data_IF_165260276274
#
_entry.id   IF_165260276274
#
_cell.length_a   1.000
_cell.length_b   1.000
_cell.length_c   1.000
_cell.angle_alpha   90.00
_cell.angle_beta   90.00
_cell.angle_gamma   90.00
#
_symmetry.space_group_name_H-M   'P 1'
#
loop_
_entity.id
_entity.type
_entity.pdbx_description
1 polymer ?
#
# COMPACT_ATOMS: atom_id res chain seq x y z
N UNK A 1 0.35 -7.99 33.65
CA UNK A 1 1.27 -6.84 33.32
C UNK A 1 1.59 -6.14 32.08
N UNK A 2 0.67 -5.31 31.67
CA UNK A 2 0.99 -4.69 30.68
C UNK A 2 2.76 -4.29 29.83
N UNK A 3 2.85 -4.79 29.00
CA UNK A 3 4.32 -4.36 27.72
C UNK A 3 4.19 -3.46 27.18
N UNK A 4 3.30 -2.54 27.28
CA UNK A 4 2.37 -1.43 26.66
C UNK A 4 3.94 -0.25 25.73
N UNK A 5 4.67 0.22 26.88
CA UNK A 5 6.15 1.25 26.53
C UNK A 5 7.05 -0.01 25.93
N UNK A 6 7.16 -1.11 26.00
CA UNK A 6 8.51 -1.21 25.22
C UNK A 6 7.93 -1.64 24.04
N UNK A 7 6.54 -2.67 23.88
CA UNK A 7 6.32 -2.85 22.40
C UNK A 7 6.29 -1.93 21.43
N UNK A 8 5.55 -0.71 21.84
CA UNK A 8 5.15 0.50 21.30
C UNK A 8 6.12 1.25 20.96
N UNK A 9 7.21 1.04 21.84
CA UNK A 9 8.28 2.00 21.35
C UNK A 9 9.46 0.97 20.27
N UNK A 10 9.17 -0.33 20.37
CA UNK A 10 9.85 -1.04 19.66
C UNK A 10 9.32 -0.81 17.69
N UNK A 11 8.29 -0.40 18.22
CA UNK A 11 7.14 -0.56 16.84
C UNK A 11 7.24 0.90 16.08
N UNK A 12 7.64 2.14 16.98
CA UNK A 12 7.64 3.51 16.70
C UNK A 12 9.01 3.56 15.70
N UNK A 13 10.07 2.94 16.62
CA UNK A 13 11.61 2.64 15.87
C UNK A 13 11.59 2.21 14.16
N UNK A 14 10.65 1.21 14.17
CA UNK A 14 10.86 0.23 12.48
C UNK A 14 9.91 1.50 12.19
N UNK A 15 9.00 2.08 12.26
CA UNK A 15 8.16 2.74 11.69
C UNK A 15 8.77 3.45 10.51
N UNK A 16 9.74 4.12 11.73
CA UNK A 16 10.68 5.86 11.42
C UNK A 16 11.72 5.06 10.60
N UNK A 17 12.19 3.65 10.68
CA UNK A 17 13.09 3.08 9.75
C UNK A 17 12.72 2.96 8.39
N UNK A 18 11.82 2.44 8.81
CA UNK A 18 10.63 1.57 7.53
C UNK A 18 10.33 3.69 6.37
N UNK A 19 9.68 4.71 7.10
CA UNK A 19 9.67 5.89 6.77
C UNK A 19 10.95 6.46 5.94
N UNK A 20 12.34 6.52 6.59
CA UNK A 20 13.06 6.64 6.27
C UNK A 20 13.93 6.47 4.89
N UNK A 21 13.94 4.77 4.67
CA UNK A 21 14.04 4.03 3.53
C UNK A 21 13.29 4.44 2.40
N UNK A 22 11.93 4.68 2.66
CA UNK A 22 11.41 5.34 1.99
C UNK A 22 11.39 6.88 1.70
N UNK A 23 12.35 7.13 2.10
CA UNK A 23 12.37 8.31 1.69
C UNK A 23 11.74 9.76 2.50
N UNK A 24 11.53 9.19 4.14
CA UNK A 24 11.60 10.20 4.69
C UNK A 24 10.10 10.49 4.72
N UNK A 25 9.39 11.00 3.46
CA UNK A 25 7.93 11.76 2.92
C UNK A 25 6.88 11.55 4.16
N UNK A 26 5.69 12.12 4.66
CA UNK A 26 4.62 12.10 5.05
C UNK A 26 3.93 11.14 4.33
N UNK A 27 3.86 11.24 3.17
CA UNK A 27 3.25 10.62 2.33
C UNK A 27 3.78 9.00 3.15
N UNK A 28 4.54 8.55 3.02
CA UNK A 28 5.66 7.66 3.49
C UNK A 28 5.48 7.16 4.78
N UNK A 29 5.32 8.09 5.50
CA UNK A 29 4.84 8.18 7.57
C UNK A 29 3.55 7.70 7.39
N UNK A 30 2.49 8.15 6.53
CA UNK A 30 0.98 7.51 6.66
C UNK A 30 0.94 6.14 6.28
N UNK A 31 1.53 6.19 5.33
CA UNK A 31 1.20 4.87 4.32
C UNK A 31 1.50 3.86 5.57
N UNK A 32 2.91 3.81 6.09
CA UNK A 32 3.71 2.64 6.72
C UNK A 32 3.13 2.86 8.39
N UNK A 33 2.31 3.73 8.75
CA UNK A 33 1.87 3.66 10.08
C UNK A 33 0.00 2.96 9.95
N UNK A 34 -0.50 3.16 9.00
CA UNK A 34 -1.43 2.44 8.84
C UNK A 34 -1.58 0.93 8.34
N UNK A 35 -0.25 0.62 7.66
CA UNK A 35 0.26 -0.79 7.48
C UNK A 35 0.39 -1.37 8.98
N UNK A 36 1.19 -0.84 9.83
CA UNK A 36 1.39 -1.33 10.96
C UNK A 36 0.18 -1.30 12.39
N UNK A 37 -0.34 -0.32 12.01
CA UNK A 37 -1.99 -1.08 12.80
C UNK A 37 -3.04 -1.33 12.30
N UNK A 38 -2.92 -2.29 11.27
CA UNK A 38 -3.95 -3.01 10.16
C UNK A 38 -3.11 -4.39 10.72
N UNK A 39 -1.93 -4.79 10.48
CA UNK A 39 -1.27 -5.57 10.87
C UNK A 39 -1.11 -5.90 13.15
N UNK A 40 -1.21 -5.23 13.46
CA UNK A 40 -0.99 -5.41 14.99
C UNK A 40 -2.70 -5.24 15.06
N UNK A 41 -3.52 -5.28 14.54
CA UNK A 41 -5.50 -5.20 14.14
C UNK A 41 -5.72 -6.86 14.30
N UNK A 42 -5.00 -6.99 13.28
CA UNK A 42 -5.00 -8.56 12.41
C UNK A 42 -4.43 -9.28 13.74
N UNK A 43 -3.42 -9.42 13.97
CA UNK A 43 -2.67 -10.40 15.05
C UNK A 43 -3.31 -10.51 16.29
N UNK A 44 -3.75 -9.09 17.15
CA UNK A 44 -4.72 -9.26 17.85
C UNK A 44 -5.49 -9.49 17.52
N UNK A 45 -6.56 -9.35 16.99
CA UNK A 45 -7.92 -9.73 16.37
C UNK A 45 -8.00 -11.24 16.25
N UNK A 46 -7.35 -12.07 15.34
CA UNK A 46 -6.98 -13.41 15.37
C UNK A 46 -6.35 -14.49 16.80
N UNK A 47 -5.58 -13.78 17.55
CA UNK A 47 -5.84 -14.51 19.11
C UNK A 47 -6.79 -13.92 19.40
N UNK A 48 -7.79 -13.13 19.72
CA UNK A 48 -8.57 -12.61 20.21
C UNK A 48 -9.91 -13.65 20.01
N UNK A 49 -9.86 -14.44 18.31
CA UNK A 49 -11.02 -15.23 18.07
C UNK A 49 -11.93 -14.45 16.95
N UNK A 50 -12.00 -12.75 16.78
CA UNK A 50 -12.66 -11.92 16.47
C UNK A 50 -12.59 -12.28 14.94
N UNK A 51 -12.82 -12.88 14.33
CA UNK A 51 -12.98 -13.19 12.63
C UNK A 51 -13.92 -12.22 12.29
N UNK A 52 -13.25 -11.29 11.66
CA UNK A 52 -14.32 -10.38 10.97
C UNK A 52 -15.39 -9.58 11.63
N UNK A 53 -15.57 -8.91 12.75
CA UNK A 53 -16.19 -8.01 13.66
C UNK A 53 -15.62 -6.86 13.56
N UNK A 54 -16.30 -5.78 13.89
CA UNK A 54 -15.70 -4.15 14.03
C UNK A 54 -15.30 -4.68 15.49
N UNK A 55 -13.96 -4.87 15.57
CA UNK A 55 -13.46 -5.44 16.69
C UNK A 55 -12.49 -3.57 17.27
N UNK A 56 -12.94 -3.52 18.57
CA UNK A 56 -12.61 -2.24 19.28
C UNK A 56 -11.52 -1.42 18.78
N UNK A 57 -11.52 -0.49 17.62
CA UNK A 57 -10.65 0.12 17.26
C UNK A 57 -9.59 1.21 18.00
N UNK A 58 -9.30 1.24 18.91
CA UNK A 58 -8.32 1.62 19.59
C UNK A 58 -7.89 0.83 21.11
N UNK A 59 -8.71 -0.26 21.18
CA UNK A 59 -8.33 -1.11 22.53
C UNK A 59 -6.71 -1.92 21.56
N UNK A 60 -6.53 -2.02 20.61
CA UNK A 60 -5.61 -3.42 20.14
C UNK A 60 -4.31 -2.89 21.01
N UNK A 61 -4.15 -1.58 20.32
CA UNK A 61 -2.31 -1.30 21.22
C UNK A 61 -2.84 -1.52 22.38
N UNK A 62 -3.29 -1.23 23.47
CA UNK A 62 -3.39 -1.84 24.72
C UNK A 62 -3.37 -3.33 25.01
N UNK A 63 -3.98 -3.86 24.22
CA UNK A 63 -4.24 -5.45 24.45
C UNK A 63 -2.92 -6.17 24.38
N UNK A 64 -2.60 -5.82 23.01
CA UNK A 64 -1.29 -5.85 22.60
C UNK A 64 0.08 -6.38 23.06
N UNK A 65 0.40 -7.24 23.72
CA UNK A 65 1.48 -7.89 23.40
C UNK A 65 2.99 -7.75 23.11
N UNK A 66 4.14 -7.49 23.52
CA UNK A 66 5.08 -6.87 22.49
C UNK A 66 5.35 -8.27 21.52
N UNK A 67 5.09 -9.60 21.50
CA UNK A 67 5.41 -10.03 20.21
C UNK A 67 4.43 -10.34 19.21
N UNK A 68 3.44 -9.77 19.58
CA UNK A 68 2.45 -9.30 18.44
C UNK A 68 2.89 -7.73 17.84
N UNK A 69 3.19 -6.92 18.56
CA UNK A 69 3.94 -5.47 18.37
C UNK A 69 5.15 -6.09 17.51
N UNK A 70 6.01 -7.38 17.89
CA UNK A 70 6.98 -7.97 16.98
C UNK A 70 6.71 -8.09 15.77
N UNK A 71 5.47 -8.70 15.69
CA UNK A 71 4.72 -9.97 14.36
C UNK A 71 4.56 -8.67 13.29
N UNK A 72 3.66 -7.74 13.71
CA UNK A 72 3.00 -7.13 12.89
C UNK A 72 3.93 -6.26 12.28
N UNK A 73 4.77 -5.56 13.13
CA UNK A 73 5.97 -4.93 12.55
C UNK A 73 7.27 -5.83 11.32
N UNK A 74 7.31 -7.14 11.95
CA UNK A 74 8.07 -7.92 10.57
C UNK A 74 7.16 -8.02 9.45
N UNK A 75 6.17 -8.21 9.85
CA UNK A 75 4.93 -8.23 8.36
C UNK A 75 5.27 -7.16 7.55
N UNK A 76 5.10 -6.24 8.06
CA UNK A 76 4.83 -4.87 7.24
C UNK A 76 6.18 -4.53 6.73
N UNK A 77 7.06 -4.92 7.50
CA UNK A 77 8.88 -4.52 6.69
C UNK A 77 9.39 -5.59 5.66
N UNK A 78 8.31 -6.90 5.75
CA UNK A 78 9.08 -7.89 5.33
C UNK A 78 7.78 -7.29 3.69
N UNK A 79 6.69 -6.67 3.43
CA UNK A 79 6.09 -6.39 2.95
C UNK A 79 6.82 -5.01 1.86
N UNK A 80 7.41 -4.17 2.41
CA UNK A 80 7.88 -2.83 2.51
C UNK A 80 9.51 -3.44 1.69
N UNK A 81 9.95 -4.18 2.35
CA UNK A 81 11.55 -4.50 2.15
C UNK A 81 11.52 -6.29 0.85
N UNK A 82 10.45 -6.79 0.76
CA UNK A 82 10.83 -7.72 0.12
C UNK A 82 10.21 -7.62 -1.52
N UNK A 83 9.49 -6.55 -2.04
CA UNK A 83 9.03 -6.42 -3.63
C UNK A 83 9.77 -5.96 -4.39
N UNK A 84 10.88 -5.92 -4.76
CA UNK A 84 12.14 -5.26 -5.65
C UNK A 84 12.31 -6.50 -6.83
N UNK A 85 11.25 -7.81 -7.13
CA UNK A 85 11.95 -8.81 -7.50
C UNK A 85 11.85 -8.32 -9.28
N UNK A 86 10.89 -7.93 -9.82
CA UNK A 86 10.40 -7.72 -11.62
C UNK A 86 11.01 -6.54 -12.08
N UNK A 87 12.17 -6.68 -12.90
CA UNK A 87 12.66 -5.39 -13.80
C UNK A 87 11.44 -4.60 -14.08
N UNK A 88 12.17 -3.12 -13.99
CA UNK A 88 11.32 -2.16 -14.20
C UNK A 88 11.33 -1.53 -16.13
N UNK A 89 9.93 -2.30 -16.35
CA UNK A 89 9.95 -2.14 -17.55
C UNK A 89 9.59 -0.83 -17.79
N UNK A 90 8.78 0.07 -16.98
CA UNK A 90 8.40 1.54 -17.49
C UNK A 90 7.66 2.72 -16.29
N UNK A 91 8.63 3.59 -16.91
CA UNK A 91 7.79 5.03 -16.75
C UNK A 91 7.89 5.26 -15.48
N UNK A 92 8.74 5.96 -14.92
CA UNK A 92 9.20 6.79 -13.75
C UNK A 92 8.99 8.11 -13.47
N UNK A 93 8.78 8.49 -12.63
CA UNK A 93 8.91 10.28 -11.57
C UNK A 93 9.54 10.31 -10.17
N UNK A 94 10.12 11.18 -10.45
CA UNK A 94 10.95 11.55 -9.04
C UNK A 94 9.66 12.57 -8.18
N UNK A 95 9.59 11.62 -7.15
CA UNK A 95 8.37 12.02 -6.27
C UNK A 95 8.51 12.05 -4.60
N UNK A 96 8.67 12.80 -3.93
CA UNK A 96 9.04 12.48 -2.36
C UNK A 96 9.83 12.02 -1.96
N UNK A 97 11.36 12.27 -2.73
CA UNK A 97 12.74 11.53 -2.13
C UNK A 97 12.73 9.90 -2.59
N UNK A 98 11.49 9.34 -3.17
CA UNK A 98 11.90 8.34 -4.27
C UNK A 98 11.21 8.81 -5.58
N UNK A 99 10.23 7.41 -6.32
CA UNK A 99 10.13 7.13 -7.49
C UNK A 99 8.77 6.86 -7.58
N UNK A 100 7.88 7.16 -8.45
CA UNK A 100 6.63 6.24 -8.94
C UNK A 100 7.01 5.50 -9.87
N UNK A 101 7.05 4.26 -10.28
CA UNK A 101 6.73 3.54 -10.95
C UNK A 101 5.99 2.33 -11.47
N UNK A 102 5.93 1.96 -12.53
CA UNK A 102 4.65 1.51 -13.28
C UNK A 102 5.41 0.48 -13.63
N UNK A 103 5.06 -1.57 -12.70
CA UNK A 103 5.31 -2.19 -13.41
C UNK A 103 4.61 -3.25 -13.88
N UNK A 104 4.36 -3.79 -14.72
CA UNK A 104 3.67 -4.27 -15.63
C UNK A 104 1.90 -3.41 -15.09
N UNK A 105 0.99 -4.56 -14.18
CA UNK A 105 -0.09 -3.63 -14.05
C UNK A 105 0.19 -3.54 -12.11
N UNK A 106 1.26 -2.52 -12.15
CA UNK A 106 1.54 -2.75 -10.54
C UNK A 106 2.14 -1.06 -10.38
N UNK A 107 1.53 -0.30 -9.79
CA UNK A 107 1.89 1.38 -9.56
C UNK A 107 2.94 1.20 -7.95
N UNK A 108 3.63 1.56 -8.13
CA UNK A 108 4.69 1.19 -7.14
C UNK A 108 5.12 2.57 -6.49
N UNK A 109 5.88 3.01 -5.20
CA UNK A 109 6.67 4.32 -4.71
C UNK A 109 7.65 2.98 -4.19
N UNK A 110 8.85 3.39 -5.08
CA UNK A 110 9.94 3.06 -5.13
C UNK A 110 11.32 4.20 -4.46
N UNK A 111 11.88 3.18 -3.79
CA UNK A 111 13.68 3.63 -3.98
C UNK A 111 15.08 2.95 -3.99
N UNK A 112 16.01 3.44 -3.52
CA UNK A 112 17.03 2.06 -3.57
C UNK A 112 16.76 1.22 -1.91
N UNK A 113 16.20 1.48 -1.18
CA UNK A 113 16.31 0.22 -0.02
C UNK A 113 14.97 -0.10 0.05
N UNK A 114 13.95 0.50 -0.30
CA UNK A 114 12.37 -0.24 -0.32
C UNK A 114 11.30 0.04 -1.27
N UNK A 115 10.43 -0.65 -1.68
CA UNK A 115 9.00 -0.56 -2.55
C UNK A 115 8.02 -0.18 -1.75
N UNK A 116 6.77 0.17 -1.98
CA UNK A 116 5.29 0.32 -1.66
C UNK A 116 4.39 0.33 -2.92
N UNK A 117 3.77 -0.83 -2.61
CA UNK A 117 2.43 -0.96 -3.47
C UNK A 117 1.38 -0.05 -3.72
N UNK A 118 1.07 0.88 -4.67
CA UNK A 118 -0.12 1.57 -4.41
C UNK A 118 -1.50 1.58 -4.87
N UNK A 119 -0.91 0.94 -5.98
CA UNK A 119 -2.29 0.25 -6.68
C UNK A 119 -1.94 -0.98 -7.89
N UNK A 120 -3.11 -1.91 -8.26
CA UNK A 120 -2.77 -3.09 -8.86
C UNK A 120 -4.04 -2.80 -10.24
N UNK A 121 -4.32 -3.50 -11.19
CA UNK A 121 -4.65 -3.70 -12.42
C UNK A 121 -4.81 -5.29 -11.99
N UNK A 122 -6.42 -5.84 -11.94
CA UNK A 122 -6.38 -7.69 -12.42
C UNK A 122 -7.60 -7.51 -13.22
N UNK A 123 -7.65 -8.81 -13.30
CA UNK A 123 -8.77 -9.48 -14.27
C UNK A 123 -9.93 -9.88 -13.26
N UNK A 124 -11.05 -9.11 -13.57
CA UNK A 124 -12.61 -9.40 -12.68
C UNK A 124 -12.92 -10.91 -12.98
N UNK A 125 -12.69 -11.93 -12.26
CA UNK A 125 -12.83 -13.55 -12.51
C UNK A 125 -14.28 -13.13 -12.29
N UNK A 126 -15.54 -12.24 -11.83
CA UNK A 126 -16.48 -12.75 -11.74
C UNK A 126 -17.37 -11.95 -13.45
N UNK A 127 -16.95 -11.63 -14.11
CA UNK A 127 -16.56 -11.18 -15.00
C UNK A 127 -16.20 -11.76 -16.24
N UNK A 128 -15.22 -12.10 -16.67
CA UNK A 128 -15.09 -13.45 -17.45
C UNK A 128 -15.95 -14.68 -17.33
N UNK A 129 -17.13 -14.72 -16.72
CA UNK A 129 -17.53 -15.70 -17.11
C UNK A 129 -19.15 -15.62 -17.98
N UNK A 130 -19.23 -14.25 -18.06
CA UNK A 130 -20.34 -13.42 -19.12
C UNK A 130 -20.55 -13.06 -20.20
N UNK A 131 -18.94 -13.01 -20.84
CA UNK A 131 -19.31 -12.28 -22.67
C UNK A 131 -18.21 -12.78 -23.16
N UNK A 132 -17.47 -13.92 -22.97
CA UNK A 132 -16.10 -13.86 -23.53
C UNK A 132 -14.29 -12.83 -23.62
N UNK A 133 -15.00 -11.49 -22.52
CA UNK A 133 -14.39 -10.86 -22.62
C UNK A 133 -13.47 -10.37 -21.25
N UNK A 134 -12.22 -10.26 -21.19
CA UNK A 134 -11.84 -9.71 -19.65
C UNK A 134 -12.03 -8.38 -19.94
N UNK A 135 -12.23 -8.30 -18.55
CA UNK A 135 -13.03 -7.09 -17.50
C UNK A 135 -11.58 -6.36 -16.62
N UNK A 136 -10.97 -5.52 -16.68
CA UNK A 136 -9.74 -5.19 -15.89
C UNK A 136 -9.92 -3.97 -15.05
N UNK A 137 -10.12 -4.29 -14.15
CA UNK A 137 -10.30 -3.32 -12.96
C UNK A 137 -8.66 -2.86 -12.31
N UNK A 138 -8.82 -1.53 -11.83
CA UNK A 138 -7.71 -1.02 -10.77
C UNK A 138 -8.37 -1.03 -9.33
N UNK A 139 -7.44 -1.83 -8.44
CA UNK A 139 -7.67 -1.30 -7.25
C UNK A 139 -6.47 -0.26 -6.78
N UNK A 140 -6.77 0.69 -5.71
CA UNK A 140 -5.66 0.90 -4.83
C UNK A 140 -5.30 0.18 -3.71
N UNK A 141 -4.60 0.07 -3.35
CA UNK A 141 -3.74 -0.71 -2.04
C UNK A 141 -4.05 0.71 -0.68
N UNK A 142 -4.64 -0.17 0.65
CA UNK A 142 -4.95 0.67 1.61
C UNK A 142 -4.19 1.80 2.30
N UNK A 143 -3.06 1.43 1.99
CA UNK A 143 -1.48 2.63 1.73
C UNK A 143 -1.75 3.75 0.72
N UNK A 144 -2.37 3.24 -0.47
CA UNK A 144 -2.51 5.03 -1.32
C UNK A 144 -3.95 5.70 -0.98
N UNK A 145 -4.86 4.68 -0.41
CA UNK A 145 -6.09 5.36 0.16
C UNK A 145 -5.84 6.31 1.49
N UNK A 146 -5.31 5.85 2.25
CA UNK A 146 -4.60 6.47 3.77
C UNK A 146 -4.41 7.98 3.35
N UNK A 147 -3.52 7.99 2.31
CA UNK A 147 -2.62 8.94 2.27
C UNK A 147 -3.92 9.91 1.50
N UNK A 148 -4.73 9.81 0.78
CA UNK A 148 -5.55 10.52 -0.17
C UNK A 148 -6.62 10.98 0.76
N UNK A 149 -7.44 9.95 2.10
CA UNK A 149 -7.84 10.47 3.00
C UNK A 149 -7.09 11.74 4.27
N UNK A 150 -5.85 11.43 4.50
CA UNK A 150 -5.62 12.07 5.35
C UNK A 150 -4.96 13.54 4.44
N UNK A 151 -4.16 14.06 3.26
CA UNK A 151 -4.05 14.52 2.34
C UNK A 151 -5.12 15.96 1.88
N UNK A 152 -6.29 15.79 2.46
CA UNK A 152 -7.52 16.36 2.03
C UNK A 152 -7.66 16.56 0.86
N UNK A 153 -7.35 15.49 0.19
CA UNK A 153 -8.10 15.05 -1.62
C UNK A 153 -8.74 14.40 -1.32
N UNK A 154 -9.72 14.19 -2.33
CA UNK A 154 -10.89 13.37 -2.72
C UNK A 154 -9.63 12.26 -2.95
N UNK A 155 -10.35 11.04 -2.40
CA UNK A 155 -9.81 9.31 -3.00
C UNK A 155 -10.31 9.97 -4.56
N UNK A 156 -9.80 9.34 -5.51
CA UNK A 156 -9.74 9.20 -6.66
C UNK A 156 -10.64 8.74 -7.42
N UNK A 157 -11.98 8.88 -7.51
CA UNK A 157 -12.85 8.25 -7.77
C UNK A 157 -12.37 6.84 -8.60
N UNK A 158 -13.24 5.85 -7.84
CA UNK A 158 -12.73 4.26 -7.99
C UNK A 158 -13.62 4.09 -8.72
N UNK A 159 -13.42 4.98 -10.19
CA UNK A 159 -13.93 4.17 -11.22
C UNK A 159 -13.71 2.97 -11.31
N UNK A 160 -14.17 1.84 -11.13
CA UNK A 160 -14.85 0.43 -11.64
C UNK A 160 -15.07 0.84 -13.16
N UNK A 161 -14.27 1.86 -13.80
CA UNK A 161 -14.02 1.68 -15.02
C UNK A 161 -13.10 0.89 -15.21
N UNK A 162 -14.32 -0.40 -15.84
CA UNK A 162 -13.69 -1.78 -16.49
C UNK A 162 -13.16 -0.85 -17.90
N UNK A 163 -11.51 -1.23 -18.20
CA UNK A 163 -11.10 -1.59 -18.83
C UNK A 163 -11.02 -2.49 -19.78
N UNK A 164 -11.62 -2.27 -20.82
CA UNK A 164 -12.15 -3.58 -21.49
C UNK A 164 -10.72 -4.21 -22.25
N UNK A 165 -9.28 -3.58 -22.06
CA UNK A 165 -8.07 -3.90 -22.17
C UNK A 165 -7.08 -4.21 -21.24
N UNK A 166 -6.18 -4.66 -21.29
CA UNK A 166 -4.65 -4.35 -20.11
C UNK A 166 -4.58 -3.42 -20.55
N UNK A 167 -4.20 -2.44 -21.58
CA UNK A 167 -3.62 -1.36 -21.70
C UNK A 167 -4.29 -0.11 -21.38
N UNK A 168 -6.06 -0.61 -21.64
CA UNK A 168 -6.85 0.57 -20.47
C UNK A 168 -6.53 0.43 -19.35
N UNK A 169 -6.13 -0.29 -18.39
CA UNK A 169 -6.12 -0.31 -17.54
C UNK A 169 -4.85 0.23 -16.56
N UNK A 170 -3.73 -0.39 -17.79
CA UNK A 170 -2.42 0.22 -17.55
C UNK A 170 -2.55 2.21 -17.77
N UNK A 171 -3.28 2.48 -18.57
CA UNK A 171 -3.53 4.07 -19.14
C UNK A 171 -4.40 4.74 -18.03
N UNK A 172 -5.13 3.60 -16.96
CA UNK A 172 -6.03 3.92 -15.89
C UNK A 172 -5.00 4.62 -14.33
N UNK A 173 -3.84 3.88 -14.54
CA UNK A 173 -3.12 3.66 -14.12
C UNK A 173 -1.62 4.46 -13.70
N UNK A 174 -1.73 4.99 -14.62
CA UNK A 174 -0.90 6.28 -15.23
C UNK A 174 -1.46 7.41 -15.03
N UNK A 175 -2.71 7.26 -15.36
CA UNK A 175 -3.55 8.70 -14.88
C UNK A 175 -3.64 9.09 -13.44
N UNK A 176 -3.88 8.00 -12.59
CA UNK A 176 -3.83 7.89 -11.02
C UNK A 176 -2.63 8.73 -10.70
N UNK A 177 -1.64 7.75 -11.15
CA UNK A 177 -0.06 8.55 -10.84
C UNK A 177 0.10 9.96 -11.14
N UNK A 178 -0.73 10.14 -12.29
CA UNK A 178 -0.71 11.93 -12.37
C UNK A 178 -1.08 12.95 -11.70
N UNK A 179 -2.96 12.41 -11.29
CA UNK A 179 -3.69 13.40 -10.52
C UNK A 179 -3.22 12.90 -9.46
N UNK A 180 -2.75 11.62 -8.83
CA UNK A 180 -2.75 11.80 -7.22
C UNK A 180 -1.80 11.80 -6.62
N UNK A 181 -0.42 11.81 -7.52
CA UNK A 181 0.30 11.84 -6.53
C UNK A 181 1.67 13.11 -7.65
N UNK A 182 1.00 13.85 -8.47
CA UNK A 182 1.52 14.97 -9.02
C UNK A 182 2.56 14.10 -10.23
N UNK A 183 2.74 13.06 -10.48
CA UNK A 183 3.60 12.35 -10.93
C UNK A 183 3.60 12.15 -12.38
N UNK A 184 4.32 12.99 -13.24
CA UNK A 184 4.28 12.95 -14.19
C UNK A 184 5.15 11.88 -14.84
N UNK A 185 4.53 10.48 -15.55
CA UNK A 185 5.32 9.26 -15.76
C UNK A 185 5.61 9.34 -17.38
N UNK A 186 6.57 9.47 -17.68
CA UNK A 186 6.73 9.89 -19.00
C UNK A 186 7.67 8.08 -19.34
N UNK A 187 6.92 7.68 -21.00
CA UNK A 187 7.60 6.35 -21.37
C UNK A 187 9.15 6.12 -21.13
N UNK A 188 9.33 5.15 -20.63
CA UNK A 188 11.03 4.93 -20.51
C UNK A 188 11.16 4.88 -21.88
N UNK A 189 12.29 5.76 -22.34
CA UNK A 189 13.13 5.59 -23.63
C UNK A 189 13.76 4.30 -23.00
N UNK A 190 13.37 3.20 -24.00
CA UNK A 190 13.72 1.76 -24.36
C UNK A 190 15.00 1.61 -24.60
#
# INVERSE_FOLDING_TARGET
MSNFPQGFEGMQARLDAMVEALGGSHFARVAVANELAGALRRVVNDRLGFAGSHGLTFAEYVLASRAEFDTASSTVEQRVYREMTEPSDAVSASVHGGVIALRGTCLWFETSRAALLLAHAYVDACHRRRAGKDRWSVSLTEEAKAYFFHAGGSEPAQSSTGAGSRDGAVKSLRRLAEVAFRAPLSAGDA
#
